data_IF_633467407953
#
_entry.id   IF_633467407953
#
_cell.length_a   1.000
_cell.length_b   1.000
_cell.length_c   1.000
_cell.angle_alpha   90.00
_cell.angle_beta   90.00
_cell.angle_gamma   90.00
#
_symmetry.space_group_name_H-M   'P 1'
#
loop_
_entity.id
_entity.type
_entity.pdbx_description
1 polymer ?
#
# COMPACT_ATOMS: atom_id res chain seq x y z
N UNK A 1 -7.20 5.91 -0.75
CA UNK A 1 -7.24 4.91 0.42
C UNK A 1 -6.24 5.84 1.82
N UNK A 2 -5.18 6.75 2.00
CA UNK A 2 -4.37 7.12 2.77
C UNK A 2 -5.63 8.64 3.20
N UNK A 3 -6.30 9.28 2.22
CA UNK A 3 -7.40 10.07 2.88
C UNK A 3 -8.77 9.66 3.62
N UNK A 4 -8.89 8.86 2.91
CA UNK A 4 -9.92 7.71 4.52
C UNK A 4 -9.79 7.50 5.41
N UNK A 5 -8.68 6.64 5.10
CA UNK A 5 -8.43 6.47 6.84
C UNK A 5 -8.13 7.56 7.78
N UNK A 6 -7.72 8.52 7.16
CA UNK A 6 -7.20 9.77 8.22
C UNK A 6 -8.47 10.04 8.71
N UNK A 7 -9.62 10.14 7.76
CA UNK A 7 -10.76 11.30 7.61
C UNK A 7 -11.75 9.79 8.56
N UNK A 8 -11.06 8.70 8.57
CA UNK A 8 -11.67 7.81 9.75
C UNK A 8 -10.96 8.13 11.12
N UNK A 9 -10.03 8.46 11.03
CA UNK A 9 -9.37 8.94 12.60
C UNK A 9 -8.17 7.72 13.19
N UNK A 10 -8.04 6.55 11.69
CA UNK A 10 -7.14 5.87 12.00
C UNK A 10 -5.80 6.63 12.20
N UNK A 11 -5.15 7.53 12.06
CA UNK A 11 -4.15 8.23 12.04
C UNK A 11 -3.72 9.70 12.18
N UNK A 12 -3.12 10.42 12.83
CA UNK A 12 -2.91 12.21 12.22
C UNK A 12 -2.04 12.36 11.13
N UNK A 13 -2.51 13.62 10.47
CA UNK A 13 -1.42 13.79 9.31
C UNK A 13 -0.04 14.18 9.85
N UNK A 14 0.39 14.91 10.99
CA UNK A 14 1.52 14.74 11.46
C UNK A 14 2.69 13.08 11.88
N UNK A 15 1.56 12.07 11.90
CA UNK A 15 2.02 10.66 11.76
C UNK A 15 2.12 10.33 10.71
N UNK A 16 1.52 10.94 9.70
CA UNK A 16 1.71 10.27 7.93
C UNK A 16 2.67 10.98 7.68
N UNK A 17 3.13 12.20 7.90
CA UNK A 17 4.22 13.28 7.14
C UNK A 17 5.55 12.65 7.81
N UNK A 18 5.68 11.99 9.40
CA UNK A 18 7.04 11.09 9.70
C UNK A 18 7.23 10.08 8.72
N UNK A 19 5.98 9.41 9.00
CA UNK A 19 6.28 8.20 8.16
C UNK A 19 6.84 8.51 6.93
N UNK A 20 5.98 9.00 5.84
CA UNK A 20 6.26 9.33 4.80
C UNK A 20 7.40 9.77 4.45
N UNK A 21 7.99 10.77 5.26
CA UNK A 21 9.40 11.54 4.95
C UNK A 21 10.43 9.81 5.72
N UNK A 22 10.46 9.52 6.64
CA UNK A 22 10.95 8.25 6.56
C UNK A 22 11.46 7.41 5.60
N UNK A 23 10.22 7.08 4.68
CA UNK A 23 10.30 6.33 3.86
C UNK A 23 11.32 6.87 2.16
N UNK A 24 11.03 8.27 2.70
CA UNK A 24 11.54 9.03 0.71
C UNK A 24 13.51 9.20 1.40
N UNK A 25 13.64 9.40 2.36
CA UNK A 25 15.03 9.31 2.97
C UNK A 25 15.91 7.86 3.30
N UNK A 26 15.02 6.83 2.97
CA UNK A 26 16.11 5.52 2.84
C UNK A 26 16.70 5.37 2.01
N UNK A 27 18.00 4.92 2.16
CA UNK A 27 18.77 4.49 1.59
C UNK A 27 18.51 3.78 0.19
N UNK A 28 19.49 3.90 -1.31
CA UNK A 28 18.62 3.62 -2.57
C UNK A 28 17.22 4.18 -2.52
N UNK A 29 17.08 5.48 -2.96
CA UNK A 29 15.68 6.14 -3.05
C UNK A 29 15.97 6.61 -4.55
N UNK A 30 15.37 6.38 -5.62
CA UNK A 30 15.46 7.30 -6.91
C UNK A 30 15.87 8.53 -6.59
N UNK A 31 16.80 8.71 -7.22
CA UNK A 31 17.07 10.97 -7.60
C UNK A 31 16.19 11.31 -8.24
N UNK A 32 15.13 11.12 -9.63
CA UNK A 32 14.13 11.31 -9.80
C UNK A 32 12.87 10.92 -9.03
N UNK A 33 12.64 10.51 -8.52
CA UNK A 33 11.90 9.96 -6.96
C UNK A 33 10.80 9.28 -7.53
N UNK A 34 11.08 8.28 -9.39
CA UNK A 34 10.63 7.64 -9.45
C UNK A 34 9.78 6.62 -8.70
N UNK A 35 10.18 6.37 -7.88
CA UNK A 35 10.18 5.00 -6.53
C UNK A 35 9.21 6.16 -5.55
N UNK A 36 8.75 7.03 -5.81
CA UNK A 36 7.90 7.73 -4.97
C UNK A 36 6.67 6.88 -4.54
N UNK A 37 5.77 6.66 -5.74
CA UNK A 37 4.85 5.60 -4.91
C UNK A 37 5.17 4.08 -4.01
N UNK A 38 6.08 3.95 -4.34
CA UNK A 38 6.58 2.62 -3.50
C UNK A 38 7.07 3.31 -2.24
N UNK A 39 7.73 4.50 -2.09
CA UNK A 39 7.77 4.98 -0.74
C UNK A 39 6.43 5.50 0.10
N UNK A 40 5.19 5.76 -0.97
CA UNK A 40 3.80 6.03 -0.05
C UNK A 40 3.10 4.58 -0.27
N UNK A 41 3.71 3.27 -0.60
CA UNK A 41 2.70 2.26 -0.16
C UNK A 41 3.78 1.73 0.86
N UNK A 42 4.85 1.84 1.21
CA UNK A 42 5.83 1.44 2.38
C UNK A 42 5.11 1.95 3.40
N UNK A 43 5.29 3.25 3.44
CA UNK A 43 4.94 4.09 4.47
C UNK A 43 3.50 4.27 5.05
N UNK A 44 2.12 3.78 4.45
CA UNK A 44 1.02 3.45 4.47
C UNK A 44 0.82 2.46 5.52
N UNK A 45 1.45 1.15 4.71
CA UNK A 45 1.81 -0.42 5.11
C UNK A 45 2.06 -0.02 6.62
N UNK A 46 3.68 0.72 6.89
CA UNK A 46 4.21 0.33 7.75
C UNK A 46 2.97 1.27 9.04
N UNK A 47 2.91 2.47 8.25
CA UNK A 47 1.67 3.02 9.50
C UNK A 47 0.29 2.06 10.02
N UNK A 48 -0.02 1.44 9.20
CA UNK A 48 -1.37 0.83 9.33
C UNK A 48 -0.87 -0.30 10.50
N UNK A 49 0.67 -1.03 10.56
CA UNK A 49 1.00 -2.22 10.99
C UNK A 49 1.23 -2.17 12.69
N UNK A 50 2.11 -0.61 12.48
CA UNK A 50 2.41 -0.18 13.62
C UNK A 50 1.13 0.53 14.70
N UNK A 51 -0.27 0.51 13.84
CA UNK A 51 -1.48 0.82 15.01
C UNK A 51 -1.55 -0.53 15.04
N UNK A 52 -1.45 -1.75 14.97
CA UNK A 52 -2.32 -3.03 14.83
C UNK A 52 -3.64 -2.94 13.78
N UNK A 53 -3.98 -1.89 13.37
CA UNK A 53 -5.12 -2.10 12.01
C UNK A 53 -4.66 -2.99 11.00
N UNK A 54 -3.26 -3.41 10.79
CA UNK A 54 -3.73 -4.43 9.87
C UNK A 54 -2.25 -5.50 9.94
N UNK A 55 -2.20 -6.45 9.58
CA UNK A 55 -0.92 -7.40 9.93
C UNK A 55 0.04 -7.15 8.58
N UNK A 56 0.88 -6.97 8.67
CA UNK A 56 2.37 -7.04 7.63
C UNK A 56 1.72 -8.09 6.62
N UNK A 57 2.16 -9.67 7.39
CA UNK A 57 1.34 -10.27 6.16
C UNK A 57 0.14 -10.86 5.41
N UNK A 58 -0.75 -10.13 6.24
CA UNK A 58 -1.99 -9.83 5.63
C UNK A 58 -2.03 -8.92 4.07
N UNK A 59 -1.31 -7.47 4.52
CA UNK A 59 -1.14 -6.50 3.72
C UNK A 59 -0.36 -7.31 2.12
N UNK A 60 0.97 -8.51 2.32
CA UNK A 60 1.48 -8.85 1.41
C UNK A 60 0.67 -10.08 0.76
N UNK A 61 -0.01 -10.49 1.42
CA UNK A 61 -1.33 -11.75 0.72
C UNK A 61 -2.26 -10.92 -0.23
N UNK A 62 -2.98 -10.07 0.44
CA UNK A 62 -4.09 -8.98 -0.05
C UNK A 62 -3.26 -8.15 -1.60
N UNK A 63 -2.16 -8.16 -1.48
CA UNK A 63 -0.95 -7.88 -3.21
C UNK A 63 -0.71 -8.31 -3.80
N UNK A 64 -0.64 -10.00 -3.40
CA UNK A 64 -0.26 -10.38 -3.99
C UNK A 64 -1.61 -11.25 -4.65
N UNK A 65 -2.61 -11.05 -3.78
CA UNK A 65 -4.11 -11.38 -4.58
C UNK A 65 -4.31 -10.58 -5.81
N UNK A 66 -4.34 -9.40 -5.44
CA UNK A 66 -4.83 -8.37 -6.22
C UNK A 66 -3.65 -8.70 -7.55
N UNK A 67 -2.56 -8.90 -7.23
CA UNK A 67 -1.47 -8.96 -8.82
C UNK A 67 -1.54 -9.72 -9.54
N UNK A 68 -2.14 -11.11 -8.94
CA UNK A 68 -2.62 -12.54 -9.59
C UNK A 68 -3.95 -12.20 -10.11
N UNK A 69 -5.26 -11.92 -9.41
CA UNK A 69 -6.39 -11.34 -10.41
C UNK A 69 -6.17 -10.41 -11.27
N UNK A 70 -5.14 -8.86 -11.71
CA UNK A 70 -4.60 -8.15 -12.58
C UNK A 70 -4.93 -9.19 -14.06
N UNK A 71 -3.52 -10.11 -13.22
CA UNK A 71 -3.00 -10.70 -14.73
C UNK A 71 -4.14 -11.80 -15.05
N UNK A 72 -5.05 -12.22 -14.36
CA UNK A 72 -5.74 -12.97 -14.63
C UNK A 72 -7.17 -12.67 -15.33
N UNK A 73 -7.38 -11.26 -15.22
CA UNK A 73 -8.64 -10.60 -16.02
C UNK A 73 -8.16 -9.94 -17.54
N UNK A 74 -9.11 -10.47 -18.39
CA UNK A 74 -8.75 -10.41 -19.88
C UNK A 74 -8.74 -9.14 -20.06
N UNK A 75 -8.17 -8.27 -20.79
CA UNK A 75 -8.42 -6.93 -21.65
C UNK A 75 -9.69 -6.20 -22.02
N UNK A 76 -9.93 -5.26 -21.00
CA UNK A 76 -11.51 -4.74 -20.96
C UNK A 76 -12.24 -5.46 -20.07
N UNK A 77 -11.81 -6.16 -19.31
CA UNK A 77 -13.00 -6.52 -18.35
C UNK A 77 -12.45 -6.08 -16.66
N UNK A 78 -13.11 -5.84 -15.68
CA UNK A 78 -12.96 -5.09 -14.61
C UNK A 78 -11.84 -6.25 -13.60
N UNK A 79 -11.02 -5.82 -13.06
CA UNK A 79 -10.14 -6.27 -12.11
C UNK A 79 -11.03 -6.31 -10.73
N UNK A 80 -11.11 -8.00 -10.11
CA UNK A 80 -11.97 -8.28 -8.86
C UNK A 80 -11.06 -8.99 -8.61
N UNK A 81 -11.45 -8.91 -7.36
CA UNK A 81 -9.92 -10.03 -6.73
C UNK A 81 -10.78 -11.50 -6.46
N UNK A 82 -12.03 -11.73 -7.15
CA UNK A 82 -12.84 -13.27 -7.34
C UNK A 82 -11.92 -13.49 -8.54
N UNK A 83 -11.22 -13.19 -9.58
CA UNK A 83 -10.19 -13.40 -10.31
C UNK A 83 -8.98 -13.68 -10.19
N UNK A 84 -8.48 -13.82 -8.92
CA UNK A 84 -7.48 -14.32 -8.41
C UNK A 84 -7.65 -15.69 -8.50
N UNK A 85 -6.81 -17.16 -9.40
CA UNK A 85 -7.27 -18.25 -9.22
C UNK A 85 -6.78 -18.68 -7.97
N UNK A 86 -5.81 -18.73 -6.82
CA UNK A 86 -5.43 -18.98 -5.81
C UNK A 86 -6.13 -18.88 -4.87
N UNK A 87 -7.54 -18.00 -4.87
CA UNK A 87 -8.40 -17.23 -3.65
C UNK A 87 -9.07 -18.85 -3.21
#
# INVERSE_FOLDING_TARGET
>A
MTVHLHEKGLFAWSEWAEQLSGELHKPGRAVDGSDYFDCWVAALSSLLVSKGIADADAIVALQQSWQRAAEATPHGKPIALENDPQR
#
